data_IF_697336550940
#
_entry.id   IF_697336550940
#
_cell.length_a   1.000
_cell.length_b   1.000
_cell.length_c   1.000
_cell.angle_alpha   90.00
_cell.angle_beta   90.00
_cell.angle_gamma   90.00
#
_symmetry.space_group_name_H-M   'P 1'
#
loop_
_entity.id
_entity.type
_entity.pdbx_description
1 polymer ?
#
# COMPACT_ATOMS: atom_id res chain seq x y z
N UNK A 1 -0.08 -12.51 -20.50
CA UNK A 1 -0.06 -12.68 -18.93
C UNK A 1 0.28 -14.85 -18.60
N UNK A 2 1.37 -15.50 -18.50
CA UNK A 2 0.66 -16.93 -18.61
C UNK A 2 1.36 -17.58 -16.83
N UNK A 3 0.44 -17.53 -16.13
CA UNK A 3 0.51 -18.34 -14.56
C UNK A 3 0.82 -19.73 -14.73
N UNK A 4 1.99 -20.27 -14.05
CA UNK A 4 2.27 -21.43 -14.12
C UNK A 4 2.42 -21.75 -12.41
N UNK A 5 1.11 -22.59 -12.31
CA UNK A 5 1.20 -22.86 -10.54
C UNK A 5 1.87 -24.12 -10.04
N UNK A 6 2.98 -24.05 -9.49
CA UNK A 6 3.87 -25.22 -8.81
C UNK A 6 2.46 -26.02 -7.87
N UNK A 7 2.53 -27.21 -7.87
CA UNK A 7 2.35 -28.60 -7.11
C UNK A 7 2.44 -28.25 -5.76
N UNK A 8 2.00 -27.79 -4.75
CA UNK A 8 1.79 -27.60 -3.42
C UNK A 8 2.74 -28.58 -3.09
N UNK A 9 3.92 -27.92 -2.38
CA UNK A 9 5.35 -28.53 -1.61
C UNK A 9 6.82 -28.33 -2.78
N UNK A 10 6.42 -28.52 -3.44
CA UNK A 10 7.70 -28.14 -4.40
C UNK A 10 8.53 -26.44 -4.12
N UNK A 11 9.60 -26.60 -3.61
CA UNK A 11 10.31 -25.24 -3.28
C UNK A 11 11.25 -25.12 -4.40
N UNK A 12 10.64 -25.30 -6.00
CA UNK A 12 11.79 -24.67 -6.81
C UNK A 12 11.26 -23.83 -7.66
N UNK A 13 10.46 -22.64 -6.94
CA UNK A 13 9.96 -21.57 -7.82
C UNK A 13 11.16 -20.60 -8.14
N UNK A 14 12.07 -20.43 -7.59
CA UNK A 14 13.08 -19.80 -7.99
C UNK A 14 14.17 -20.83 -9.25
N UNK A 15 14.28 -21.93 -8.77
CA UNK A 15 15.07 -22.54 -10.46
C UNK A 15 14.19 -22.52 -11.10
N UNK A 16 12.81 -22.76 -11.39
CA UNK A 16 12.24 -22.55 -12.28
C UNK A 16 12.14 -21.28 -13.40
N UNK A 17 12.17 -20.61 -12.39
CA UNK A 17 12.35 -19.13 -12.71
C UNK A 17 14.23 -18.65 -13.94
N UNK A 18 14.72 -19.40 -13.19
CA UNK A 18 16.12 -19.43 -14.01
C UNK A 18 15.93 -20.50 -15.14
N UNK A 19 15.60 -21.02 -15.35
CA UNK A 19 15.15 -22.22 -16.55
C UNK A 19 14.31 -21.73 -17.59
N UNK A 20 13.50 -20.87 -16.82
CA UNK A 20 12.36 -20.05 -18.08
C UNK A 20 13.24 -19.08 -18.00
N UNK A 21 13.63 -18.29 -17.63
CA UNK A 21 14.57 -16.94 -18.28
C UNK A 21 15.65 -17.58 -19.10
N UNK A 22 15.61 -18.84 -19.20
CA UNK A 22 17.10 -19.40 -20.13
C UNK A 22 15.98 -19.79 -21.38
N UNK A 23 15.01 -20.12 -21.25
CA UNK A 23 14.61 -20.63 -21.97
C UNK A 23 13.68 -19.35 -23.11
N UNK A 24 13.26 -18.59 -22.28
CA UNK A 24 12.44 -17.39 -22.81
C UNK A 24 12.86 -16.03 -23.21
N UNK A 25 14.66 -15.83 -22.95
CA UNK A 25 15.44 -14.96 -23.46
C UNK A 25 14.89 -13.50 -22.84
N UNK A 26 15.06 -12.82 -23.91
CA UNK A 26 13.93 -11.49 -24.18
C UNK A 26 12.54 -11.26 -24.10
N UNK A 27 12.08 -12.73 -24.40
CA UNK A 27 10.77 -12.32 -24.63
C UNK A 27 9.91 -12.36 -23.95
N UNK A 28 10.22 -12.87 -22.20
CA UNK A 28 9.53 -12.64 -21.12
C UNK A 28 10.38 -12.81 -19.72
N UNK A 29 10.09 -12.23 -18.96
CA UNK A 29 10.16 -12.66 -17.37
C UNK A 29 9.84 -13.51 -16.52
N UNK A 30 10.06 -13.95 -16.28
CA UNK A 30 9.70 -15.21 -15.08
C UNK A 30 10.24 -14.93 -13.88
N UNK A 31 9.01 -14.29 -12.95
CA UNK A 31 9.09 -13.74 -11.27
C UNK A 31 7.81 -14.85 -10.74
N UNK A 32 9.02 -15.56 -9.50
CA UNK A 32 7.88 -16.63 -8.37
C UNK A 32 7.04 -15.32 -8.09
N UNK A 33 6.07 -15.75 -7.91
CA UNK A 33 4.99 -15.02 -7.75
C UNK A 33 4.83 -15.41 -6.28
N UNK A 34 5.14 -14.44 -5.19
CA UNK A 34 5.39 -14.04 -3.90
C UNK A 34 4.13 -13.19 -3.20
N UNK A 35 4.42 -13.32 -2.41
CA UNK A 35 3.24 -12.53 -1.53
C UNK A 35 4.23 -11.01 -1.58
N UNK A 36 3.31 -10.01 -1.62
CA UNK A 36 3.86 -8.22 -1.51
C UNK A 36 3.42 -7.80 -0.82
N UNK A 37 4.34 -6.82 0.36
CA UNK A 37 3.70 -6.19 1.35
C UNK A 37 3.97 -4.68 0.47
N UNK A 38 3.30 -3.95 1.00
CA UNK A 38 3.22 -2.57 0.87
C UNK A 38 3.73 -1.97 1.63
N UNK A 39 5.01 -1.16 1.42
CA UNK A 39 5.70 -0.12 2.36
C UNK A 39 5.86 1.65 2.03
N UNK A 40 5.33 2.25 2.95
CA UNK A 40 5.25 3.72 2.89
C UNK A 40 6.96 4.23 3.59
N UNK A 41 7.29 4.42 2.37
CA UNK A 41 8.86 5.97 3.01
C UNK A 41 8.54 6.92 2.75
N UNK A 42 8.57 7.41 4.21
CA UNK A 42 8.49 8.99 4.39
C UNK A 42 9.70 9.82 4.61
N UNK A 43 9.45 10.96 4.54
CA UNK A 43 10.77 12.15 4.38
C UNK A 43 11.45 11.64 3.10
N UNK A 44 11.31 11.63 2.44
CA UNK A 44 11.81 11.41 0.76
C UNK A 44 12.23 13.04 0.78
N UNK A 45 13.36 13.42 0.02
CA UNK A 45 13.82 14.72 -0.67
C UNK A 45 12.60 14.96 -1.49
N UNK A 46 12.71 16.31 -1.96
CA UNK A 46 11.72 16.86 -3.19
C UNK A 46 12.03 16.19 -4.45
N UNK A 47 13.41 16.25 -4.33
CA UNK A 47 13.76 15.09 -6.25
C UNK A 47 14.32 13.59 -5.94
N UNK A 48 13.70 13.13 -5.11
CA UNK A 48 14.06 11.67 -5.30
C UNK A 48 13.15 10.69 -5.85
N UNK A 49 14.11 10.34 -6.69
CA UNK A 49 13.72 9.28 -8.03
C UNK A 49 13.05 7.88 -7.88
N UNK A 50 12.20 7.08 -8.67
CA UNK A 50 12.07 5.89 -8.21
C UNK A 50 13.57 4.85 -8.22
N UNK A 51 14.09 5.63 -9.49
CA UNK A 51 15.32 4.69 -9.82
C UNK A 51 16.34 4.76 -8.22
N UNK A 52 16.39 6.28 -7.61
CA UNK A 52 17.78 6.05 -6.23
C UNK A 52 16.58 5.27 -5.31
N UNK A 53 15.47 5.61 -5.22
CA UNK A 53 14.64 4.64 -4.28
C UNK A 53 15.11 3.12 -4.21
N UNK A 54 15.12 2.82 -5.19
CA UNK A 54 15.35 1.32 -5.66
C UNK A 54 17.09 1.10 -5.29
N UNK A 55 17.46 1.75 -5.85
CA UNK A 55 19.14 1.35 -5.16
C UNK A 55 19.32 1.81 -4.20
N UNK A 56 18.42 2.67 -3.27
CA UNK A 56 18.89 2.49 -1.45
C UNK A 56 18.60 1.37 -1.31
N UNK A 57 17.49 0.98 -1.53
CA UNK A 57 17.30 -0.35 -1.09
C UNK A 57 17.79 -1.22 -1.20
N UNK A 58 18.36 -1.76 -2.59
CA UNK A 58 19.73 -2.78 -3.11
C UNK A 58 20.57 -2.90 -2.20
N UNK A 59 21.36 -1.51 -1.76
CA UNK A 59 22.07 -1.55 -1.41
C UNK A 59 22.15 -1.52 0.56
N UNK A 60 21.32 -1.34 0.99
CA UNK A 60 20.57 -1.34 2.59
C UNK A 60 20.28 -2.68 2.89
N UNK A 61 20.14 -3.52 1.60
CA UNK A 61 18.73 -5.19 2.16
C UNK A 61 19.79 -6.14 1.58
N UNK A 62 20.96 -5.60 0.97
CA UNK A 62 22.02 -7.18 0.12
C UNK A 62 20.84 -7.71 -0.95
N UNK A 63 20.05 -6.90 -1.78
CA UNK A 63 19.65 -7.54 -2.70
C UNK A 63 19.52 -7.22 -4.37
N UNK A 64 19.09 -8.14 -5.05
CA UNK A 64 19.28 -8.06 -6.80
C UNK A 64 18.08 -7.09 -6.96
N UNK A 65 18.73 -6.00 -7.81
CA UNK A 65 17.77 -5.21 -8.99
C UNK A 65 16.34 -5.22 -8.67
N UNK A 66 16.13 -4.30 -7.68
CA UNK A 66 14.89 -3.82 -7.62
C UNK A 66 14.21 -3.32 -9.11
N UNK A 67 12.84 -3.35 -9.14
CA UNK A 67 12.27 -3.11 -10.85
C UNK A 67 11.84 -1.43 -10.50
N UNK A 68 12.35 -0.43 -10.83
CA UNK A 68 11.46 1.09 -10.19
C UNK A 68 9.88 0.54 -10.07
N UNK A 69 9.43 0.00 -11.08
CA UNK A 69 7.99 -0.21 -11.44
C UNK A 69 7.24 -1.07 -9.75
N UNK A 70 8.09 -1.45 -9.03
CA UNK A 70 7.79 -1.99 -7.54
C UNK A 70 7.45 -0.83 -6.87
N UNK A 71 7.93 0.73 -7.33
CA UNK A 71 7.18 1.86 -6.70
C UNK A 71 6.34 2.45 -6.99
N UNK A 72 5.19 1.64 -6.74
CA UNK A 72 3.46 2.35 -6.88
C UNK A 72 3.48 3.92 -6.88
N UNK A 73 3.85 4.99 -6.46
CA UNK A 73 3.41 5.87 -6.01
C UNK A 73 4.58 7.00 -5.66
N UNK A 74 4.77 8.09 -5.92
CA UNK A 74 5.40 9.07 -5.36
C UNK A 74 4.76 10.10 -5.10
N UNK A 75 4.36 11.07 -3.97
CA UNK A 75 3.34 11.69 -3.55
C UNK A 75 4.25 12.85 -2.86
N UNK A 76 3.99 14.04 -3.25
CA UNK A 76 4.84 15.53 -2.35
C UNK A 76 4.08 15.48 -1.45
N UNK A 77 4.32 15.54 -0.01
CA UNK A 77 4.25 15.69 1.01
C UNK A 77 4.22 17.02 1.60
N UNK A 78 4.31 18.13 2.78
CA UNK A 78 4.82 19.04 3.37
C UNK A 78 5.67 19.22 3.27
N UNK A 79 6.58 20.61 3.31
CA UNK A 79 7.81 21.27 3.23
C UNK A 79 8.55 20.57 2.58
N UNK A 80 8.47 20.84 1.50
CA UNK A 80 9.42 20.14 0.29
C UNK A 80 9.89 18.30 0.29
N UNK A 81 9.16 17.57 0.90
CA UNK A 81 9.43 16.25 1.32
C UNK A 81 8.28 15.10 0.24
N UNK A 82 8.80 14.16 0.02
CA UNK A 82 8.04 13.09 -0.51
C UNK A 82 7.67 11.88 0.41
N UNK A 83 6.84 11.41 0.08
CA UNK A 83 6.15 10.17 0.19
C UNK A 83 6.01 8.89 -0.60
N UNK A 84 6.81 8.02 -0.93
CA UNK A 84 6.71 6.68 -1.56
C UNK A 84 6.36 5.46 -1.21
N UNK A 85 5.49 5.03 -1.86
CA UNK A 85 4.39 3.92 -1.58
C UNK A 85 5.74 2.43 -2.33
N UNK A 86 6.10 1.54 -1.78
CA UNK A 86 6.66 0.39 -2.36
C UNK A 86 6.01 -1.03 -2.27
N UNK A 87 5.82 -1.91 -3.24
CA UNK A 87 5.22 -3.32 -3.00
C UNK A 87 6.38 -4.18 -3.17
N UNK A 88 6.95 -4.62 -1.97
CA UNK A 88 7.86 -5.74 -1.74
C UNK A 88 7.65 -6.98 -1.72
N UNK A 89 8.56 -8.39 -1.69
CA UNK A 89 8.71 -9.47 -1.25
C UNK A 89 8.52 -9.55 0.11
N UNK A 90 7.16 -10.18 1.25
CA UNK A 90 7.44 -10.30 2.26
C UNK A 90 8.94 -9.95 2.84
N UNK A 91 9.66 -10.95 2.73
CA UNK A 91 10.99 -11.24 3.56
C UNK A 91 11.73 -10.05 2.91
N UNK A 92 11.53 -9.48 1.69
CA UNK A 92 12.35 -8.03 2.22
C UNK A 92 11.98 -6.74 2.71
N UNK A 93 10.23 -7.12 2.75
CA UNK A 93 9.31 -6.12 3.70
C UNK A 93 10.21 -6.10 5.33
N UNK A 94 10.18 -7.50 5.59
CA UNK A 94 10.17 -7.65 7.02
C UNK A 94 11.55 -7.43 7.49
N UNK A 95 12.69 -7.30 6.16
CA UNK A 95 14.30 -7.01 6.59
C UNK A 95 14.17 -5.21 6.49
N UNK A 96 13.37 -4.76 5.96
CA UNK A 96 13.17 -3.36 5.62
C UNK A 96 12.73 -2.75 7.02
N UNK A 97 11.71 -3.10 7.35
CA UNK A 97 10.82 -3.23 8.93
C UNK A 97 11.40 -3.18 10.07
N UNK A 98 12.34 -4.37 10.09
CA UNK A 98 13.54 -4.29 10.73
C UNK A 98 14.46 -2.91 11.35
N UNK A 99 14.87 -2.79 9.86
CA UNK A 99 15.85 -1.22 9.97
C UNK A 99 15.26 -0.01 10.34
N UNK A 100 13.83 0.04 10.11
CA UNK A 100 12.76 1.25 10.40
C UNK A 100 13.11 2.69 9.52
N UNK A 101 14.46 2.46 9.12
CA UNK A 101 15.06 3.80 8.19
C UNK A 101 15.38 3.06 6.86
N UNK A 102 15.73 4.11 5.95
CA UNK A 102 16.18 3.94 4.62
C UNK A 102 16.99 5.18 4.52
N UNK A 103 18.04 5.00 3.79
CA UNK A 103 19.07 6.28 3.68
C UNK A 103 19.02 6.59 1.97
N UNK A 104 18.37 7.45 1.71
CA UNK A 104 17.95 7.62 -0.12
C UNK A 104 18.82 8.90 0.07
N UNK A 105 19.73 8.75 -1.17
CA UNK A 105 21.22 9.87 -1.33
C UNK A 105 21.81 10.23 -0.04
N UNK A 106 20.80 11.24 0.67
CA UNK A 106 22.03 12.33 1.97
C UNK A 106 20.55 12.12 3.08
N UNK A 107 19.69 12.15 3.11
CA UNK A 107 18.43 12.08 3.79
C UNK A 107 18.03 10.37 4.35
N UNK A 108 17.74 10.51 5.55
CA UNK A 108 17.12 9.34 6.82
C UNK A 108 15.74 9.23 6.62
N UNK A 109 14.97 8.59 5.58
CA UNK A 109 13.92 8.01 5.15
C UNK A 109 13.32 6.78 6.10
N UNK A 110 11.57 7.43 6.93
CA UNK A 110 11.46 6.28 7.79
C UNK A 110 10.06 4.95 7.10
N UNK A 111 10.72 4.30 7.25
CA UNK A 111 10.32 3.46 6.49
C UNK A 111 9.03 2.25 7.65
N UNK A 112 7.69 2.64 7.03
CA UNK A 112 6.52 2.52 7.55
C UNK A 112 5.83 0.69 6.64
N UNK A 113 5.03 -0.29 7.36
CA UNK A 113 3.84 -1.25 6.35
C UNK A 113 2.85 -0.13 6.44
N UNK A 114 2.53 -0.41 5.24
CA UNK A 114 1.38 0.34 4.54
C UNK A 114 0.27 -0.27 4.73
N UNK A 115 -0.62 -0.09 6.07
CA UNK A 115 -1.68 -0.89 6.74
C UNK A 115 -2.75 -0.41 6.02
N UNK A 116 -2.99 -0.95 4.54
CA UNK A 116 -4.18 -1.03 4.41
C UNK A 116 -4.51 -1.32 5.01
N UNK A 117 -6.07 -0.29 5.67
CA UNK A 117 -7.42 -0.87 6.35
C UNK A 117 -8.39 -0.70 4.55
N UNK A 118 -7.85 -2.23 3.83
CA UNK A 118 -9.44 -2.51 3.39
C UNK A 118 -10.34 -2.01 4.14
N UNK A 119 -11.86 -1.02 3.49
CA UNK A 119 -13.44 -1.09 3.29
C UNK A 119 -13.79 -1.42 2.71
N UNK A 120 -15.21 -1.96 3.33
CA UNK A 120 -15.87 -2.53 2.47
C UNK A 120 -16.45 -1.06 1.63
N UNK A 121 -16.57 -1.56 0.16
CA UNK A 121 -17.63 -0.39 -0.87
C UNK A 121 -18.84 -0.47 -0.50
N UNK A 122 -19.49 -1.23 -0.15
CA UNK A 122 -21.22 -0.85 0.38
C UNK A 122 -21.87 -0.17 1.78
N UNK A 123 -20.81 -1.11 3.31
CA UNK A 123 -21.46 -0.36 4.37
C UNK A 123 -20.67 0.30 4.82
N UNK A 124 -19.09 0.25 4.30
CA UNK A 124 -17.77 1.46 4.52
C UNK A 124 -17.23 0.38 6.13
N UNK A 125 -17.79 -0.50 6.39
CA UNK A 125 -16.55 -0.49 7.49
C UNK A 125 -15.48 -1.42 7.10
N UNK A 126 -14.38 -1.67 8.02
CA UNK A 126 -13.39 -2.24 8.28
C UNK A 126 -13.50 -3.62 8.10
N UNK A 127 -12.52 -4.52 7.23
CA UNK A 127 -12.31 -5.94 7.51
C UNK A 127 -12.98 -6.96 6.68
N UNK A 128 -13.72 -6.04 5.67
CA UNK A 128 -14.00 -7.26 4.25
C UNK A 128 -14.74 -6.28 3.50
N UNK A 129 -15.05 -6.99 2.29
CA UNK A 129 -14.94 -6.81 0.73
C UNK A 129 -16.84 -6.41 0.57
N UNK A 130 -16.81 -5.34 -0.41
CA UNK A 130 -18.46 -5.60 -0.86
C UNK A 130 -19.09 -6.88 -0.82
N UNK A 131 -18.48 -8.13 -1.54
CA UNK A 131 -19.20 -9.21 -1.98
C UNK A 131 -19.68 -10.42 -0.79
N UNK A 132 -18.86 -9.67 0.36
CA UNK A 132 -19.28 -10.69 1.54
C UNK A 132 -20.26 -9.49 2.73
N UNK A 133 -20.51 -8.21 2.04
CA UNK A 133 -21.12 -7.73 2.34
C UNK A 133 -22.49 -7.92 3.44
N UNK A 134 -22.72 -8.11 4.92
CA UNK A 134 -23.83 -8.14 5.32
C UNK A 134 -24.66 -6.83 6.00
N UNK A 135 -23.63 -5.90 5.82
CA UNK A 135 -23.88 -4.69 6.39
C UNK A 135 -24.69 -3.68 5.49
N UNK A 136 -25.44 -2.32 5.91
CA UNK A 136 -26.50 -1.63 4.91
C UNK A 136 -25.44 -1.36 3.51
N UNK A 137 -26.27 -0.67 2.98
CA UNK A 137 -25.90 -0.40 1.31
C UNK A 137 -25.90 1.18 1.10
N UNK A 138 -24.59 1.87 1.51
CA UNK A 138 -24.06 3.12 1.17
C UNK A 138 -23.33 3.54 0.07
N UNK A 139 -22.99 2.48 -0.94
CA UNK A 139 -22.44 2.84 -1.82
C UNK A 139 -22.43 4.03 -2.78
N UNK A 140 -24.05 4.34 -2.79
CA UNK A 140 -24.38 5.59 -3.88
C UNK A 140 -24.16 7.61 -2.67
N UNK A 141 -23.70 6.89 -1.50
CA UNK A 141 -23.66 8.16 -0.80
C UNK A 141 -22.20 8.53 -0.54
N UNK A 142 -22.20 9.93 -0.67
CA UNK A 142 -21.34 10.19 -0.81
C UNK A 142 -20.17 10.37 0.21
N UNK A 143 -18.98 9.98 0.34
CA UNK A 143 -18.12 9.35 1.00
C UNK A 143 -17.63 10.83 1.41
N UNK A 144 -18.15 11.73 1.65
CA UNK A 144 -17.53 13.28 2.60
C UNK A 144 -18.27 13.67 3.48
N UNK A 145 -19.47 13.53 3.39
CA UNK A 145 -20.72 14.06 3.79
C UNK A 145 -21.78 13.14 4.11
N UNK A 146 -21.87 11.67 3.63
CA UNK A 146 -22.73 10.52 3.93
C UNK A 146 -23.91 10.94 3.23
N UNK A 147 -24.47 12.32 2.56
CA UNK A 147 -25.39 11.95 1.59
C UNK A 147 -25.48 12.08 0.05
N UNK A 148 -26.74 11.31 -0.45
CA UNK A 148 -26.58 10.82 -1.83
C UNK A 148 -26.63 12.22 -3.05
N UNK A 149 -26.77 12.16 -4.29
CA UNK A 149 -26.41 13.13 -4.95
C UNK A 149 -25.32 13.80 -5.75
N UNK A 150 -24.16 13.60 -5.08
CA UNK A 150 -23.11 13.92 -5.45
C UNK A 150 -22.17 13.10 -5.27
N UNK A 151 -20.22 13.18 -5.63
CA UNK A 151 -19.88 12.56 -5.30
C UNK A 151 -18.75 13.66 -4.54
N UNK A 152 -17.80 12.48 -3.69
CA UNK A 152 -16.80 13.35 -2.68
C UNK A 152 -16.33 14.34 -3.74
N UNK A 153 -15.71 14.60 -4.76
CA UNK A 153 -15.17 15.23 -5.59
C UNK A 153 -15.20 16.44 -6.04
N UNK A 154 -16.90 16.30 -5.77
CA UNK A 154 -17.69 17.71 -6.08
C UNK A 154 -18.45 18.05 -4.34
N UNK A 155 -18.27 17.10 -3.31
CA UNK A 155 -18.56 17.48 -2.35
C UNK A 155 -17.97 19.09 -1.68
N UNK A 156 -19.17 20.04 -1.37
CA UNK A 156 -19.25 20.80 -0.41
C UNK A 156 -19.04 21.19 0.67
N UNK A 157 -19.84 19.93 1.09
CA UNK A 157 -20.72 19.88 2.61
C UNK A 157 -19.38 19.79 3.55
N UNK A 158 -19.27 19.95 4.90
CA UNK A 158 -18.77 19.63 5.79
C UNK A 158 -18.61 18.02 6.07
N UNK A 159 -17.34 17.35 6.00
CA UNK A 159 -17.10 16.07 6.77
C UNK A 159 -17.52 15.44 7.77
N UNK A 160 -18.40 14.17 7.66
CA UNK A 160 -19.17 13.38 8.74
C UNK A 160 -18.68 11.89 8.46
N UNK A 161 -18.72 11.51 9.67
CA UNK A 161 -18.23 10.04 9.55
C UNK A 161 -19.10 9.19 10.09
N UNK A 162 -19.78 8.36 9.01
CA UNK A 162 -21.08 7.37 9.30
C UNK A 162 -20.93 6.51 10.17
N UNK A 163 -19.29 5.97 10.43
CA UNK A 163 -19.25 4.88 11.43
C UNK A 163 -19.15 5.57 13.46
N UNK A 164 -18.54 6.46 13.14
CA UNK A 164 -18.39 7.34 14.45
C UNK A 164 -19.82 7.86 15.51
N UNK A 165 -20.03 7.65 16.27
CA UNK A 165 -21.37 7.76 16.67
C UNK A 165 -20.93 9.00 17.49
N UNK A 166 -21.57 9.89 17.80
CA UNK A 166 -21.95 11.42 18.91
C UNK A 166 -21.00 12.35 18.48
N UNK A 167 -20.22 13.06 19.08
CA UNK A 167 -19.55 14.44 18.30
C UNK A 167 -18.69 14.17 17.75
N UNK A 168 -17.62 12.84 18.04
CA UNK A 168 -16.63 11.90 17.15
C UNK A 168 -17.15 11.82 15.71
N UNK A 169 -18.38 12.30 15.17
CA UNK A 169 -18.87 11.76 13.74
C UNK A 169 -18.35 13.02 12.68
N UNK A 170 -18.67 14.27 13.80
CA UNK A 170 -18.16 15.77 12.97
C UNK A 170 -16.80 15.80 12.68
N UNK A 171 -15.80 16.80 12.10
CA UNK A 171 -14.64 17.60 11.53
C UNK A 171 -13.87 16.22 10.71
N UNK A 172 -14.37 14.60 10.59
CA UNK A 172 -13.61 13.86 9.70
C UNK A 172 -14.70 13.17 8.83
N UNK A 173 -13.66 12.53 7.44
CA UNK A 173 -14.77 11.51 6.40
C UNK A 173 -14.31 10.32 7.49
N UNK A 174 -15.82 9.69 7.24
CA UNK A 174 -15.65 8.13 7.04
C UNK A 174 -14.74 7.57 7.12
N UNK A 175 -13.69 6.70 7.81
CA UNK A 175 -12.33 5.85 7.03
C UNK A 175 -11.30 6.95 6.64
N UNK A 176 -10.89 8.29 6.88
CA UNK A 176 -9.98 9.11 7.11
C UNK A 176 -8.73 8.68 7.85
N UNK A 177 -7.88 8.93 7.81
CA UNK A 177 -7.13 9.07 8.60
C UNK A 177 -6.84 9.66 10.12
N UNK A 178 -7.79 10.99 9.88
CA UNK A 178 -7.90 11.70 11.40
C UNK A 178 -9.07 10.99 11.95
N UNK A 179 -9.88 9.55 11.57
CA UNK A 179 -10.77 8.35 12.03
C UNK A 179 -10.57 8.35 13.36
N UNK A 180 -10.69 8.21 14.85
CA UNK A 180 -10.58 6.99 15.70
C UNK A 180 -10.97 5.47 15.17
N UNK A 181 -11.71 5.47 14.77
CA UNK A 181 -12.40 3.90 14.68
C UNK A 181 -11.09 3.52 13.81
N UNK A 182 -10.10 4.10 12.67
CA UNK A 182 -8.79 3.93 12.12
C UNK A 182 -8.06 4.05 12.42
N UNK A 183 -7.95 5.11 13.19
CA UNK A 183 -6.63 4.83 14.35
C UNK A 183 -6.23 3.36 14.98
N UNK A 184 -7.76 2.88 15.61
CA UNK A 184 -7.69 2.50 16.59
C UNK A 184 -7.38 0.91 15.89
N UNK A 185 -8.39 0.72 14.94
CA UNK A 185 -7.93 0.03 13.52
C UNK A 185 -6.47 -0.92 13.31
N UNK A 186 -6.03 0.56 13.11
CA UNK A 186 -4.22 0.43 12.72
C UNK A 186 -3.13 0.09 13.70
N UNK A 187 -3.83 0.44 14.53
CA UNK A 187 -3.07 0.40 16.10
C UNK A 187 -3.02 -1.32 16.52
N UNK A 188 -4.59 -1.60 16.16
CA UNK A 188 -4.36 -3.21 16.31
C UNK A 188 -3.56 -4.26 15.69
N UNK A 189 -3.60 -3.72 14.79
CA UNK A 189 -2.79 -4.47 13.73
C UNK A 189 -1.27 -4.44 14.08
N UNK A 190 -0.57 -3.46 14.88
CA UNK A 190 0.95 -3.55 15.53
C UNK A 190 1.56 -4.05 16.50
#
# INVERSE_FOLDING_TARGET
MVVLQLRKGVQNASALGTELDGALGDAATASALSHKTALEIRYLDECATKVEICTALCHQLDTANLDPDAVRSLRKAYAGTQTAVIDLPDELAAKALKLGHLRVGWVRCRVHERAMASRCFCCWELNHVAARCVGPDRSKLCYRCGQDGHRAKTCRNAPVCLLCQGPDASGHATISPSCPLVKKFLSSRR
#
